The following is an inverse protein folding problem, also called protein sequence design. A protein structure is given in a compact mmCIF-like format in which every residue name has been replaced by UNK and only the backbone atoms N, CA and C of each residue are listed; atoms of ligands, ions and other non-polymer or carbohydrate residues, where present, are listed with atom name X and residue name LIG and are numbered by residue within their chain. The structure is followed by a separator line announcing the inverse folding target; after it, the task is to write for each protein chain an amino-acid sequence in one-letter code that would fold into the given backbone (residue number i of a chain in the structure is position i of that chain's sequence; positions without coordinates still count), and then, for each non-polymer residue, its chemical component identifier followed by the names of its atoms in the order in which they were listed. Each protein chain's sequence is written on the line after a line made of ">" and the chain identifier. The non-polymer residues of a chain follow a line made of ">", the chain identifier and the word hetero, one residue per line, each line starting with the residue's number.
data_IF_612499421606
#
_entry.id   IF_612499421606
#
_cell.length_a   1.000
_cell.length_b   1.000
_cell.length_c   1.000
_cell.angle_alpha   90.00
_cell.angle_beta   90.00
_cell.angle_gamma   90.00
#
_symmetry.space_group_name_H-M   'P 1'
#
loop_
_entity.id
_entity.type
_entity.pdbx_description
1 polymer ?
#
# COMPACT_ATOMS: atom_id res chain seq x y z
N UNK A 1 -0.96 -3.38 -4.45
CA UNK A 1 0.41 -2.75 -4.48
C UNK A 1 0.95 -4.16 -5.02
N UNK A 2 2.10 -3.75 -6.20
CA UNK A 2 2.71 -4.77 -7.06
C UNK A 2 4.33 -4.10 -7.58
N UNK A 3 5.19 -4.99 -7.52
CA UNK A 3 6.50 -4.71 -7.73
C UNK A 3 6.03 -3.95 -9.10
N UNK A 4 7.14 -3.43 -9.60
CA UNK A 4 7.20 -3.05 -11.39
C UNK A 4 8.51 -2.81 -11.00
N UNK A 5 9.19 -2.33 -12.34
CA UNK A 5 10.76 -1.89 -12.80
C UNK A 5 11.03 -0.97 -12.09
N UNK A 6 9.97 0.15 -11.94
CA UNK A 6 10.41 1.58 -10.93
C UNK A 6 10.16 1.23 -9.73
N UNK A 7 9.67 0.55 -9.08
CA UNK A 7 9.68 0.25 -7.76
C UNK A 7 8.52 -0.25 -7.29
N UNK A 8 7.26 0.59 -6.15
CA UNK A 8 6.17 -0.29 -6.08
C UNK A 8 5.10 0.26 -6.09
N UNK A 9 4.03 -0.50 -7.14
CA UNK A 9 2.75 0.27 -7.74
C UNK A 9 1.87 0.21 -6.79
N UNK A 10 1.14 1.39 -6.46
CA UNK A 10 -0.12 1.15 -5.36
C UNK A 10 -1.28 1.47 -6.47
N UNK A 11 -2.31 0.59 -6.98
CA UNK A 11 -3.08 0.73 -7.83
C UNK A 11 -4.33 0.61 -7.34
N UNK A 12 -5.58 1.47 -7.30
CA UNK A 12 -7.10 0.96 -6.85
C UNK A 12 -7.99 2.04 -7.62
N UNK A 13 -9.07 1.42 -7.39
CA UNK A 13 -10.33 1.85 -7.99
C UNK A 13 -10.48 3.68 -7.00
N UNK A 14 -10.32 4.76 -7.88
CA UNK A 14 -10.34 6.09 -6.90
C UNK A 14 -11.74 6.59 -6.76
N UNK A 15 -12.24 6.68 -5.59
CA UNK A 15 -13.69 6.80 -4.94
C UNK A 15 -14.06 8.14 -5.30
N UNK A 16 -13.33 9.39 -5.13
CA UNK A 16 -13.44 10.43 -5.39
C UNK A 16 -11.98 11.56 -5.58
N UNK A 17 -12.18 12.46 -6.12
CA UNK A 17 -10.98 13.30 -6.36
C UNK A 17 -10.03 14.23 -4.75
N UNK A 18 -10.76 13.79 -4.34
CA UNK A 18 -10.32 14.37 -2.48
C UNK A 18 -9.62 13.52 -1.53
N UNK A 19 -10.07 11.92 -1.99
CA UNK A 19 -10.38 10.54 -1.25
C UNK A 19 -9.54 10.00 -1.44
N UNK A 20 -8.11 9.66 -1.04
CA UNK A 20 -7.28 8.68 -1.26
C UNK A 20 -7.14 7.07 -0.41
N UNK A 21 -6.97 6.19 -0.57
CA UNK A 21 -6.96 4.59 -0.46
C UNK A 21 -5.84 4.36 -0.22
N UNK A 22 -4.63 5.45 -0.92
CA UNK A 22 -3.35 5.47 -0.96
C UNK A 22 -2.94 6.15 -0.55
N UNK A 23 -1.38 6.10 0.57
CA UNK A 23 -0.71 7.84 1.06
C UNK A 23 1.03 6.89 1.75
N UNK A 24 0.98 7.97 1.23
CA UNK A 24 2.87 7.97 2.25
C UNK A 24 2.84 8.24 3.95
N UNK A 25 3.35 6.79 4.32
CA UNK A 25 3.59 6.95 5.87
C UNK A 25 4.88 7.94 6.26
N UNK A 26 6.12 7.36 5.11
CA UNK A 26 7.42 8.32 5.66
C UNK A 26 8.47 7.82 4.70
N UNK A 27 9.21 8.75 4.19
CA UNK A 27 9.64 8.34 3.33
C UNK A 27 10.53 6.98 2.51
N UNK A 28 9.98 6.51 1.31
CA UNK A 28 9.82 5.15 0.98
C UNK A 28 8.55 4.35 1.72
N UNK A 29 8.26 4.51 2.24
CA UNK A 29 7.24 3.74 3.05
C UNK A 29 6.05 4.18 2.70
N UNK A 30 5.03 3.40 1.96
CA UNK A 30 4.04 3.70 1.51
C UNK A 30 2.72 2.71 1.90
N UNK A 31 1.38 3.43 2.20
CA UNK A 31 0.02 2.28 2.02
C UNK A 31 -0.96 2.56 1.51
N UNK A 32 -1.45 1.33 1.26
CA UNK A 32 -2.88 1.08 0.97
C UNK A 32 -3.93 0.66 1.52
N UNK A 33 -5.22 0.85 1.31
CA UNK A 33 -6.42 0.47 2.76
C UNK A 33 -7.44 -0.10 1.66
N UNK A 34 -8.08 -0.97 2.54
CA UNK A 34 -9.95 -0.91 1.63
C UNK A 34 -10.63 -1.14 3.19
N UNK A 35 -11.85 -0.72 3.16
CA UNK A 35 -12.82 -0.29 4.18
C UNK A 35 -13.18 1.16 4.20
N UNK A 36 -13.39 1.25 5.92
CA UNK A 36 -14.09 2.84 5.87
C UNK A 36 -13.17 3.91 6.08
N UNK A 37 -13.07 4.74 5.30
CA UNK A 37 -12.84 5.73 4.39
C UNK A 37 -11.64 6.61 5.54
N UNK A 38 -12.75 7.02 7.08
CA UNK A 38 -13.07 7.47 8.08
C UNK A 38 -11.23 6.90 9.16
N UNK A 39 -11.62 5.47 8.95
CA UNK A 39 -10.98 4.66 9.87
C UNK A 39 -9.66 4.46 8.76
N UNK A 40 -9.37 4.76 7.49
CA UNK A 40 -8.46 4.33 6.92
C UNK A 40 -7.43 5.61 7.50
N UNK A 41 -8.34 6.69 7.02
CA UNK A 41 -7.40 7.98 7.46
C UNK A 41 -6.65 8.50 8.74
N UNK A 42 -7.89 7.27 10.02
CA UNK A 42 -6.78 7.92 11.30
C UNK A 42 -6.38 6.91 11.88
N UNK A 43 -6.22 5.75 10.73
CA UNK A 43 -4.88 4.78 10.87
C UNK A 43 -3.45 5.38 10.04
N UNK A 44 -4.01 6.22 9.03
CA UNK A 44 -3.03 6.53 8.34
C UNK A 44 -2.20 7.63 8.97
N UNK A 45 -2.96 8.60 9.53
CA UNK A 45 -2.45 9.75 10.32
C UNK A 45 -1.62 9.07 11.73
N UNK A 46 -2.14 8.06 12.52
CA UNK A 46 -1.76 7.25 13.48
C UNK A 46 -0.08 6.75 12.57
N UNK A 47 0.02 6.13 11.79
CA UNK A 47 1.14 5.34 11.46
C UNK A 47 2.47 6.37 11.29
N UNK A 48 1.69 7.75 10.32
CA UNK A 48 2.60 8.81 10.33
C UNK A 48 3.33 9.25 11.93
N UNK A 49 2.15 9.39 12.87
CA UNK A 49 2.50 9.69 14.29
C UNK A 49 3.72 8.99 14.63
N UNK A 50 3.30 7.66 14.45
CA UNK A 50 4.43 6.13 15.00
C UNK A 50 5.74 6.26 14.05
N UNK A 51 5.48 6.52 12.85
CA UNK A 51 6.70 6.79 12.38
C UNK A 51 7.74 7.90 12.75
N UNK A 52 7.64 8.92 12.60
CA UNK A 52 8.08 10.12 13.06
C UNK A 52 8.53 10.24 14.71
N UNK A 53 7.51 9.67 15.37
CA UNK A 53 7.95 8.85 17.29
C UNK A 53 9.42 8.25 16.66
N UNK A 54 9.24 7.79 16.12
CA UNK A 54 10.34 6.18 16.09
C UNK A 54 11.47 6.45 15.62
N UNK A 55 11.20 7.70 14.50
CA UNK A 55 12.08 8.51 13.20
C UNK A 55 13.19 9.54 14.85
N UNK A 56 12.43 9.85 15.38
CA UNK A 56 13.03 11.31 16.05
C UNK A 56 13.70 10.14 17.19
N UNK A 57 13.72 9.55 18.01
CA UNK A 57 14.58 8.42 18.96
C UNK A 57 15.17 8.03 18.45
N UNK A 58 15.31 7.46 17.30
CA UNK A 58 16.25 6.88 16.80
C UNK A 58 16.96 7.04 15.92
N UNK A 59 16.98 6.72 14.75
CA UNK A 59 17.03 7.41 13.27
C UNK A 59 15.64 7.14 12.03
N UNK A 60 16.17 8.15 10.93
CA UNK A 60 14.67 7.99 10.18
C UNK A 60 15.04 7.25 9.13
N UNK A 61 16.25 6.50 9.33
CA UNK A 61 16.59 4.92 8.42
C UNK A 61 16.56 3.69 9.24
N UNK A 62 15.90 3.82 10.83
CA UNK A 62 15.53 2.62 11.39
C UNK A 62 13.65 2.53 11.18
N UNK A 63 13.56 3.17 10.73
CA UNK A 63 12.11 3.48 10.77
C UNK A 63 11.62 2.18 9.54
N UNK A 64 10.90 1.06 9.82
CA UNK A 64 11.12 -0.26 8.19
C UNK A 64 9.56 -0.44 8.51
N UNK A 65 8.50 -0.89 7.72
CA UNK A 65 7.60 -1.41 7.00
C UNK A 65 7.14 -2.42 7.94
N UNK A 66 7.94 -3.12 8.55
CA UNK A 66 7.29 -4.30 9.39
C UNK A 66 7.44 -4.06 11.10
N UNK A 67 7.99 -2.81 11.35
CA UNK A 67 8.32 -2.37 12.66
C UNK A 67 6.75 -1.61 12.94
N UNK A 68 6.12 -0.98 11.62
CA UNK A 68 4.63 -0.25 12.13
C UNK A 68 4.15 -1.44 11.46
N UNK A 69 3.94 -2.56 10.79
CA UNK A 69 3.14 -3.49 10.75
C UNK A 69 3.16 -4.12 12.02
N UNK A 70 3.85 -4.72 12.58
CA UNK A 70 3.91 -5.17 14.22
C UNK A 70 3.12 -4.05 15.07
N UNK A 71 3.31 -2.75 14.81
CA UNK A 71 2.71 -1.67 15.97
C UNK A 71 1.31 -1.58 15.10
N UNK A 72 0.79 -1.70 13.97
CA UNK A 72 -0.42 -1.64 13.42
C UNK A 72 -1.18 -3.26 13.96
N UNK A 73 -0.43 -4.16 13.76
CA UNK A 73 -1.11 -5.54 14.33
C UNK A 73 -1.62 -5.42 16.09
N UNK A 74 -1.08 -4.85 17.03
CA UNK A 74 -1.45 -4.77 18.26
C UNK A 74 -2.26 -3.68 18.44
N UNK A 75 -2.66 -3.00 17.64
CA UNK A 75 -3.48 -1.67 17.93
C UNK A 75 -4.81 -1.86 17.24
N UNK A 76 -4.72 -3.04 16.12
CA UNK A 76 -5.93 -3.28 15.20
C UNK A 76 -6.57 -4.65 16.55
N UNK A 77 -5.62 -5.57 16.61
CA UNK A 77 -5.85 -7.02 17.75
C UNK A 77 -6.23 -6.49 18.97
N UNK A 78 -5.86 -5.90 19.35
CA UNK A 78 -6.46 -4.83 20.60
C UNK A 78 -8.17 -4.41 20.26
N UNK A 79 -8.21 -3.67 19.79
CA UNK A 79 -9.62 -3.31 19.79
C UNK A 79 -10.45 -4.30 18.61
N UNK A 80 -9.94 -5.91 18.14
CA UNK A 80 -10.62 -6.67 17.87
C UNK A 80 -10.95 -7.53 19.10
N UNK A 81 -10.36 -7.32 19.82
CA UNK A 81 -10.43 -8.57 20.97
C UNK A 81 -11.19 -8.08 22.15
N UNK A 82 -11.74 -6.53 22.10
CA UNK A 82 -12.28 -5.44 23.29
C UNK A 82 -13.79 -6.23 22.80
N UNK A 83 -14.26 -6.54 23.81
CA UNK A 83 -15.93 -6.41 23.74
C UNK A 83 -16.96 -5.34 23.75
N UNK A 84 -15.91 -4.44 24.22
CA UNK A 84 -16.83 -2.66 24.40
C UNK A 84 -16.36 -1.73 23.16
N UNK A 85 -15.51 -2.32 22.36
CA UNK A 85 -14.73 -1.37 21.41
C UNK A 85 -14.86 -1.93 20.03
N UNK A 86 -15.89 -1.19 19.15
CA UNK A 86 -16.11 -1.57 17.57
C UNK A 86 -14.84 -1.91 16.87
N UNK A 87 -14.38 -3.12 16.55
CA UNK A 87 -13.55 -3.70 15.27
C UNK A 87 -13.59 -2.14 14.29
N UNK A 88 -12.11 -1.98 13.90
CA UNK A 88 -11.83 -1.64 12.80
C UNK A 88 -12.77 -2.43 11.71
N UNK A 89 -12.96 -1.52 10.40
CA UNK A 89 -13.50 -2.48 9.22
C UNK A 89 -12.72 -2.00 8.06
N UNK A 90 -10.84 -2.19 8.68
CA UNK A 90 -10.24 -1.67 7.41
C UNK A 90 -9.48 -3.46 6.86
N UNK A 91 -8.86 -3.21 6.22
CA UNK A 91 -7.89 -4.32 5.85
C UNK A 91 -6.62 -3.79 5.18
N UNK A 92 -5.49 -3.36 5.11
CA UNK A 92 -4.48 -2.45 4.60
C UNK A 92 -3.35 -3.30 4.61
N UNK A 93 -2.24 -2.68 3.28
CA UNK A 93 -1.08 -2.94 3.35
C UNK A 93 0.15 -1.94 3.21
N UNK A 94 1.14 -2.44 3.65
CA UNK A 94 2.25 -1.26 4.15
C UNK A 94 2.99 -2.12 2.89
N UNK A 95 3.93 -0.96 1.99
CA UNK A 95 4.77 -1.35 1.53
C UNK A 95 6.54 -0.05 1.59
N UNK A 96 7.35 -0.98 1.79
CA UNK A 96 8.49 -0.67 2.05
C UNK A 96 9.55 -0.69 0.36
N UNK A 97 10.18 0.75 -0.24
CA UNK A 97 10.65 0.51 -1.22
C UNK A 97 12.46 0.07 -0.09
N UNK A 98 13.11 -0.71 -0.63
CA UNK A 98 14.26 -1.35 -0.81
C UNK A 98 14.96 -0.89 -1.68
N UNK A 99 16.48 -0.94 -1.25
CA UNK A 99 17.78 -0.50 -2.68
C UNK A 99 17.80 -1.17 -3.95
N UNK A 100 17.28 -2.21 -3.63
CA UNK A 100 17.05 -3.13 -4.58
C UNK A 100 15.76 -3.99 -4.64
N UNK A 101 15.10 -4.31 -6.04
CA UNK A 101 13.42 -4.84 -5.85
C UNK A 101 13.73 -5.90 -4.69
N UNK A 102 14.70 -7.16 -4.81
CA UNK A 102 14.85 -8.16 -3.75
C UNK A 102 14.91 -8.03 -2.24
N UNK A 103 14.84 -6.38 -2.05
CA UNK A 103 14.78 -5.45 -0.88
C UNK A 103 13.71 -5.27 -0.73
N UNK A 104 12.67 -5.21 -1.69
CA UNK A 104 11.06 -4.69 -1.34
C UNK A 104 10.63 -5.34 -0.52
N UNK A 105 9.82 -4.43 0.21
CA UNK A 105 8.98 -5.30 1.07
C UNK A 105 7.44 -5.47 1.11
N UNK A 106 6.62 -5.99 1.35
CA UNK A 106 4.87 -5.86 1.03
C UNK A 106 4.21 -6.24 2.64
N UNK A 107 3.33 -5.72 3.41
CA UNK A 107 3.15 -6.48 4.87
C UNK A 107 1.34 -6.05 4.30
N UNK A 108 0.70 -7.23 4.65
CA UNK A 108 -0.99 -7.22 4.88
C UNK A 108 -1.34 -7.14 6.46
N UNK A 109 -2.20 -6.74 6.58
CA UNK A 109 -2.70 -6.33 8.10
C UNK A 109 -3.85 -5.95 8.04
N UNK A 110 -4.77 -7.38 8.89
CA UNK A 110 -5.72 -7.78 8.88
C UNK A 110 -6.77 -7.15 9.96
N UNK A 111 -8.51 -6.87 9.91
CA UNK A 111 -8.63 -6.07 10.93
C UNK A 111 -8.63 -6.83 12.22
N UNK A 112 -8.63 -7.47 12.10
CA UNK A 112 -7.99 -8.60 13.63
C UNK A 112 -6.69 -8.43 14.00
N UNK A 113 -5.82 -7.63 13.17
CA UNK A 113 -4.14 -7.32 13.35
C UNK A 113 -3.24 -8.41 13.31
N UNK A 114 -4.38 -9.69 12.32
CA UNK A 114 -2.87 -10.72 11.53
C UNK A 114 -2.06 -9.63 10.61
N UNK A 115 -0.78 -10.28 10.84
CA UNK A 115 0.36 -9.15 9.85
C UNK A 115 1.07 -10.92 9.08
N UNK A 116 0.96 -10.47 7.65
CA UNK A 116 1.54 -11.38 6.90
C UNK A 116 2.65 -10.66 5.79
N UNK A 117 3.42 -11.10 5.93
CA UNK A 117 4.92 -10.62 4.48
C UNK A 117 4.58 -11.65 2.99
N UNK A 118 4.23 -10.67 1.96
CA UNK A 118 3.80 -11.45 1.17
C UNK A 118 4.95 -11.48 0.08
N UNK A 119 5.47 -12.13 -0.54
CA UNK A 119 6.35 -12.52 -1.62
C UNK A 119 4.93 -12.24 -2.77
N UNK A 120 5.27 -11.03 -3.50
CA UNK A 120 4.70 -10.61 -4.67
C UNK A 120 3.47 -9.44 -4.60
N UNK A 121 2.72 -9.71 -5.72
CA UNK A 121 1.52 -8.65 -5.57
C UNK A 121 0.48 -8.69 -4.39
N UNK A 122 0.07 -8.13 -3.88
CA UNK A 122 -1.09 -7.52 -2.90
C UNK A 122 -2.27 -7.32 -3.44
N UNK A 123 -3.32 -7.68 -3.13
CA UNK A 123 -4.45 -7.17 -3.36
C UNK A 123 -5.88 -7.27 -1.96
N UNK A 124 -6.05 -6.23 -1.81
CA UNK A 124 -6.97 -5.87 -0.83
C UNK A 124 -8.49 -5.99 -0.76
N UNK A 125 -9.12 -6.91 -0.06
CA UNK A 125 -10.92 -7.02 -0.02
C UNK A 125 -11.41 -7.60 -1.46
N UNK A 126 -10.12 -8.56 -2.15
CA UNK A 126 -10.41 -9.58 -3.01
C UNK A 126 -10.71 -10.77 -1.97
N UNK A 127 -11.39 -12.11 -3.09
CA UNK A 127 -11.01 -13.32 -2.57
C UNK A 127 -9.67 -13.91 -3.08
N UNK A 128 -9.64 -15.39 -2.30
CA UNK A 128 -7.98 -16.17 -2.59
C UNK A 128 -8.00 -15.99 -4.23
N UNK A 129 -8.93 -16.40 -5.15
CA UNK A 129 -9.34 -17.08 -6.77
C UNK A 129 -8.81 -15.81 -7.24
N UNK A 130 -8.73 -14.58 -6.93
CA UNK A 130 -8.87 -13.02 -7.67
C UNK A 130 -7.33 -12.96 -7.07
N UNK A 131 -6.96 -13.13 -5.66
CA UNK A 131 -5.84 -12.84 -5.79
C UNK A 131 -4.77 -13.57 -6.34
N UNK A 132 -4.90 -14.79 -6.71
CA UNK A 132 -3.80 -15.95 -7.26
C UNK A 132 -3.71 -15.42 -8.83
N UNK A 133 -4.91 -15.10 -9.18
CA UNK A 133 -4.37 -14.97 -11.07
C UNK A 133 -3.97 -13.57 -11.21
N UNK A 134 -4.49 -12.56 -10.43
CA UNK A 134 -3.32 -11.54 -10.68
C UNK A 134 -1.67 -11.44 -10.30
N UNK A 135 -1.72 -12.28 -9.24
CA UNK A 135 -0.28 -12.28 -9.15
C UNK A 135 0.38 -13.52 -10.08
N UNK A 136 -0.18 -14.27 -10.94
CA UNK A 136 0.52 -15.20 -11.94
C UNK A 136 0.65 -13.98 -13.31
N UNK A 137 -0.57 -12.47 -13.26
CA UNK A 137 0.00 -11.89 -14.41
C UNK A 137 1.01 -10.75 -14.38
N UNK A 138 1.23 -10.67 -13.16
CA UNK A 138 2.60 -9.55 -12.52
C UNK A 138 3.52 -9.90 -12.25
N UNK A 139 4.42 -9.68 -12.66
CA UNK A 139 5.72 -9.44 -12.57
C UNK A 139 6.91 -8.37 -12.26
N UNK A 140 7.87 -8.51 -11.49
CA UNK A 140 8.41 -7.12 -11.15
C UNK A 140 8.88 -6.38 -11.85
N UNK A 141 9.23 -6.99 -13.18
CA UNK A 141 10.02 -6.14 -14.32
C UNK A 141 9.14 -5.44 -15.03
N UNK A 142 7.85 -5.75 -14.97
CA UNK A 142 6.83 -4.85 -15.96
C UNK A 142 6.63 -3.83 -15.33
N UNK A 143 6.88 -2.62 -16.86
CA UNK A 143 6.69 -1.19 -16.35
C UNK A 143 5.68 -0.85 -16.13
N UNK A 144 5.56 0.38 -15.34
CA UNK A 144 4.47 0.68 -14.39
C UNK A 144 3.18 0.87 -15.13
N UNK A 145 2.73 1.03 -16.60
CA UNK A 145 1.35 1.26 -17.76
C UNK A 145 1.31 -0.76 -18.07
N UNK A 146 2.26 -1.08 -17.69
CA UNK A 146 1.34 -2.58 -18.16
C UNK A 146 0.70 -2.94 -16.55
N UNK A 147 1.65 -2.52 -16.01
CA UNK A 147 1.05 -3.39 -14.22
C UNK A 147 -0.33 -2.72 -14.02
N UNK A 148 -0.51 -0.95 -14.28
CA UNK A 148 -2.00 -0.51 -14.52
C UNK A 148 -2.56 -1.17 -15.21
N UNK A 149 -2.79 -1.17 -16.77
CA UNK A 149 -2.98 -1.89 -17.32
C UNK A 149 -4.16 -3.34 -16.77
N UNK A 150 -2.70 -4.16 -16.56
CA UNK A 150 -3.72 -5.20 -16.30
C UNK A 150 -4.46 -5.75 -14.63
N UNK A 151 -4.28 -4.43 -13.87
CA UNK A 151 -5.11 -4.63 -13.14
C UNK A 151 -6.36 -3.66 -13.29
N UNK A 152 -6.32 -2.82 -14.26
CA UNK A 152 -7.46 -2.53 -14.52
C UNK A 152 -8.58 -3.34 -15.69
N UNK A 153 -7.82 -3.68 -16.05
CA UNK A 153 -8.27 -5.09 -16.59
C UNK A 153 -9.37 -5.97 -16.22
N UNK A 154 -8.16 -6.46 -15.10
CA UNK A 154 -8.60 -7.68 -13.81
C UNK A 154 -9.74 -6.94 -13.16
N UNK A 155 -10.27 -5.64 -12.53
CA UNK A 155 -11.04 -4.91 -11.68
C UNK A 155 -12.15 -4.93 -12.51
N UNK A 156 -11.97 -4.48 -14.19
CA UNK A 156 -12.80 -4.10 -14.89
C UNK A 156 -13.34 -2.58 -14.71
N UNK A 157 -12.27 -1.64 -14.43
CA UNK A 157 -12.11 -0.28 -13.84
C UNK A 157 -11.90 0.49 -15.09
N UNK A 158 -12.38 1.51 -15.59
CA UNK A 158 -11.62 1.82 -16.67
C UNK A 158 -10.40 2.70 -15.63
N UNK A 159 -9.11 3.06 -16.61
CA UNK A 159 -8.24 3.74 -16.27
C UNK A 159 -8.31 5.08 -15.30
N UNK A 160 -9.12 5.83 -15.91
CA UNK A 160 -9.61 7.45 -15.81
C UNK A 160 -9.77 7.51 -14.59
N UNK A 161 -10.54 6.13 -13.55
CA UNK A 161 -11.57 5.96 -12.72
C UNK A 161 -9.95 5.41 -11.61
N UNK A 162 -9.02 5.34 -12.10
CA UNK A 162 -8.57 4.45 -11.12
C UNK A 162 -6.98 5.93 -10.26
N UNK A 163 -7.19 5.58 -8.98
CA UNK A 163 -6.21 6.47 -8.20
C UNK A 163 -4.65 4.77 -8.54
N UNK A 164 -3.26 6.05 -8.93
CA UNK A 164 -2.44 4.95 -8.97
C UNK A 164 -1.08 6.19 -8.62
N UNK A 165 -0.59 5.51 -7.12
CA UNK A 165 0.40 6.01 -7.21
C UNK A 165 1.82 5.18 -7.45
N UNK A 166 3.36 5.25 -6.91
CA UNK A 166 4.03 5.17 -7.11
C UNK A 166 5.03 5.24 -5.94
N UNK A 167 6.22 3.92 -5.44
CA UNK A 167 6.84 4.20 -4.72
C UNK A 167 8.34 4.02 -5.41
N UNK A 168 8.68 5.12 -6.07
CA UNK A 168 9.99 5.54 -7.14
C UNK A 168 11.06 5.18 -6.44
N UNK A 169 11.64 3.93 -7.42
CA UNK A 169 13.37 3.87 -6.69
C UNK A 169 14.37 5.04 -7.32
N UNK A 170 15.30 5.51 -6.59
CA UNK A 170 15.81 6.73 -6.81
C UNK A 170 15.67 8.12 -6.73
N UNK A 171 14.69 7.97 -6.53
CA UNK A 171 14.02 9.70 -5.72
C UNK A 171 14.28 9.76 -4.42
N UNK A 172 14.84 8.93 -3.77
CA UNK A 172 15.13 9.74 -2.25
C UNK A 172 14.61 9.98 -1.44
N UNK A 173 13.80 10.94 -0.70
CA UNK A 173 13.24 10.98 0.56
C UNK A 173 11.51 11.42 -0.26
N UNK A 174 11.61 11.06 -1.53
CA UNK A 174 10.40 11.71 -2.15
C UNK A 174 9.84 10.53 -3.11
N UNK A 175 10.50 8.97 -2.71
CA UNK A 175 10.03 8.17 -3.44
C UNK A 175 8.20 8.19 -4.16
N UNK A 176 7.57 8.29 -3.06
CA UNK A 176 6.08 8.52 -2.60
C UNK A 176 5.70 9.29 -3.77
N UNK A 177 5.30 9.53 -5.10
CA UNK A 177 4.12 10.11 -5.71
C UNK A 177 2.90 9.61 -6.11
N UNK A 178 2.05 10.24 -6.63
CA UNK A 178 0.84 10.02 -7.33
C UNK A 178 1.03 10.40 -8.81
N UNK A 179 0.57 9.38 -9.59
CA UNK A 179 1.09 9.24 -10.95
C UNK A 179 -0.38 9.76 -11.82
N UNK A 180 -0.53 10.28 -12.60
CA UNK A 180 -1.89 10.64 -13.40
C UNK A 180 -2.14 9.53 -14.09
N UNK A 181 -2.97 8.77 -14.23
CA UNK A 181 -3.25 7.49 -15.62
C UNK A 181 -3.69 8.26 -16.58
N UNK A 182 -4.08 9.30 -17.07
CA UNK A 182 -4.55 9.71 -18.28
C UNK A 182 -3.26 10.67 -19.18
N UNK A 183 -2.33 10.80 -18.35
CA UNK A 183 -1.25 11.94 -18.50
C UNK A 183 0.07 11.20 -18.70
N UNK A 184 0.39 10.68 -17.78
CA UNK A 184 1.72 9.94 -17.60
C UNK A 184 2.18 8.83 -17.80
N UNK A 185 0.85 7.97 -18.25
CA UNK A 185 0.72 6.40 -18.78
C UNK A 185 0.83 6.25 -20.21
N UNK A 186 0.82 7.56 -20.77
CA UNK A 186 0.13 7.87 -22.46
C UNK A 186 1.12 7.88 -23.28
N UNK A 187 2.71 8.47 -22.73
CA UNK A 187 3.88 8.38 -23.17
C UNK A 187 4.32 7.15 -23.69
N UNK A 188 4.92 6.60 -25.11
CA UNK A 188 4.94 5.53 -25.72
C UNK A 188 7.02 5.90 -25.50
#
# INVERSE_FOLDING_TARGET
>A
MAQCASGIALVGPQVSAQLHRTGEILGGIGMAAVGKFSEIEMLRIAGIRQADISAYLYSRTDVHAQSLASWYSRHLGAAFADSTTKPYEVQMALAELGTTSQADAIFTIDADGTVSESVGPVILGADEDRTTRLQADLTEQQPLDEVVHTVTTRLGVPVDQMEVALLERGRGPRAFHRVDPGTDLRQP
#
